data_IF_212586237853
#
_entry.id   IF_212586237853
#
_cell.length_a   1.000
_cell.length_b   1.000
_cell.length_c   1.000
_cell.angle_alpha   90.00
_cell.angle_beta   90.00
_cell.angle_gamma   90.00
#
_symmetry.space_group_name_H-M   'P 1'
#
loop_
_entity.id
_entity.type
_entity.pdbx_description
1 polymer ?
#
# COMPACT_ATOMS: atom_id res chain seq x y z
N UNK A 1 25.86 29.73 21.41
CA UNK A 1 24.93 28.77 21.26
C UNK A 1 24.57 29.20 20.58
N UNK A 2 24.53 27.57 19.66
CA UNK A 2 23.65 27.01 18.02
C UNK A 2 22.58 27.06 18.20
N UNK A 3 21.84 27.84 18.18
CA UNK A 3 20.52 28.25 17.93
C UNK A 3 20.03 27.26 17.35
N UNK A 4 19.73 25.84 18.09
CA UNK A 4 18.68 24.85 17.17
C UNK A 4 17.16 24.81 17.54
N UNK A 5 16.23 24.73 16.55
CA UNK A 5 14.44 24.97 17.10
C UNK A 5 14.51 23.57 16.42
N UNK A 6 13.26 22.63 17.25
CA UNK A 6 12.83 21.23 17.04
C UNK A 6 11.40 21.44 17.07
N UNK A 7 10.57 20.81 16.07
CA UNK A 7 8.95 20.85 16.45
C UNK A 7 8.49 20.12 15.39
N UNK A 8 7.02 19.94 15.43
CA UNK A 8 6.34 19.80 14.27
C UNK A 8 5.72 21.73 13.36
N UNK A 9 6.08 21.93 12.65
CA UNK A 9 5.46 23.09 11.44
C UNK A 9 4.43 22.82 10.65
N UNK A 10 3.65 23.73 10.50
CA UNK A 10 2.43 23.82 9.79
C UNK A 10 2.71 25.15 8.45
N UNK A 11 2.85 24.87 7.33
CA UNK A 11 2.73 26.05 6.66
C UNK A 11 1.72 26.65 6.81
N UNK A 12 1.54 28.02 6.60
CA UNK A 12 0.40 28.89 6.27
C UNK A 12 0.46 29.80 5.20
N UNK A 13 -0.22 30.47 4.24
CA UNK A 13 -0.29 31.18 3.54
C UNK A 13 -0.36 32.58 3.92
N UNK A 14 0.82 33.46 3.74
CA UNK A 14 0.91 34.81 4.59
C UNK A 14 0.24 36.07 4.08
N UNK A 15 -1.22 36.18 4.28
CA UNK A 15 -2.32 36.90 3.66
C UNK A 15 -3.34 36.51 2.47
N UNK A 16 -3.13 37.75 1.57
CA UNK A 16 -3.41 37.41 0.15
C UNK A 16 -2.55 37.29 -0.72
N UNK A 17 -1.34 36.90 -0.83
CA UNK A 17 -0.10 36.84 -1.72
C UNK A 17 0.41 35.12 -1.26
N UNK A 18 -0.05 34.84 -2.41
CA UNK A 18 0.40 33.08 -2.56
C UNK A 18 1.65 32.45 -2.30
N UNK A 19 2.50 33.73 -2.90
CA UNK A 19 3.76 33.35 -3.00
C UNK A 19 4.92 33.74 -1.56
N UNK A 20 4.36 34.11 -0.22
CA UNK A 20 5.15 33.97 0.68
C UNK A 20 4.16 32.66 1.45
N UNK A 21 4.76 32.07 1.64
CA UNK A 21 4.45 30.99 2.88
C UNK A 21 5.11 30.78 4.20
N UNK A 22 4.13 31.25 5.74
CA UNK A 22 4.79 31.25 7.05
C UNK A 22 5.02 30.18 7.62
N UNK A 23 6.35 29.41 7.96
CA UNK A 23 6.40 28.13 9.00
C UNK A 23 6.01 28.39 10.46
N UNK A 24 4.15 28.46 11.12
CA UNK A 24 4.52 28.31 11.98
C UNK A 24 4.77 26.55 12.92
N UNK A 25 5.65 26.68 13.95
CA UNK A 25 5.47 25.82 15.14
C UNK A 25 4.31 25.75 15.67
N UNK A 26 3.89 24.72 15.40
CA UNK A 26 2.43 23.93 16.44
C UNK A 26 3.04 23.16 17.60
N UNK A 27 3.77 22.42 17.79
CA UNK A 27 4.61 21.68 18.99
C UNK A 27 5.46 21.74 18.48
N UNK A 28 6.12 22.88 19.56
CA UNK A 28 7.61 22.72 20.45
C UNK A 28 8.02 21.39 20.14
N UNK A 29 9.44 20.94 19.84
CA UNK A 29 10.08 19.96 20.70
C UNK A 29 11.78 20.13 21.10
N UNK A 30 11.74 18.94 22.01
CA UNK A 30 13.22 19.18 22.64
C UNK A 30 13.97 18.16 21.79
N UNK A 31 15.55 18.03 21.73
CA UNK A 31 15.81 17.41 20.63
C UNK A 31 15.62 16.06 20.98
N UNK A 32 15.93 15.71 22.06
CA UNK A 32 15.33 14.59 22.30
C UNK A 32 14.04 14.11 22.11
N UNK A 33 13.51 14.84 21.80
CA UNK A 33 11.80 13.98 21.93
C UNK A 33 11.73 14.11 19.86
N UNK A 34 12.56 15.21 19.06
CA UNK A 34 12.63 15.27 17.93
C UNK A 34 13.33 13.87 17.19
N UNK A 35 14.67 13.56 18.10
CA UNK A 35 15.16 12.30 17.32
C UNK A 35 14.41 11.02 17.69
N UNK A 36 13.55 11.30 18.96
CA UNK A 36 12.67 9.74 19.06
C UNK A 36 11.36 10.24 17.43
N UNK A 37 10.97 10.99 17.40
CA UNK A 37 9.88 11.21 16.72
C UNK A 37 10.09 10.97 15.23
N UNK A 38 11.84 11.40 15.02
CA UNK A 38 13.02 11.07 13.82
C UNK A 38 12.43 9.45 13.32
N UNK A 39 13.05 9.02 14.55
CA UNK A 39 12.77 7.60 14.39
C UNK A 39 11.59 6.46 14.01
N UNK A 40 10.51 7.11 15.15
CA UNK A 40 9.41 6.57 15.07
C UNK A 40 8.88 6.67 13.41
N UNK A 41 9.08 7.80 12.92
CA UNK A 41 8.95 8.20 12.00
C UNK A 41 9.03 7.24 11.11
N UNK A 42 10.14 7.17 10.74
CA UNK A 42 11.26 6.63 9.42
C UNK A 42 10.84 4.82 9.59
N UNK A 43 10.28 4.75 10.97
CA UNK A 43 9.92 3.05 10.92
C UNK A 43 8.60 2.64 10.59
N UNK A 44 7.51 3.91 10.13
CA UNK A 44 6.35 4.17 9.74
C UNK A 44 6.69 4.19 8.02
N UNK A 45 7.71 5.08 7.86
CA UNK A 45 7.54 5.21 6.35
C UNK A 45 8.25 4.52 5.78
N UNK A 46 8.61 3.60 6.17
CA UNK A 46 9.25 2.39 5.52
C UNK A 46 8.30 1.46 5.09
N UNK A 47 7.01 1.80 6.13
CA UNK A 47 6.41 0.78 4.90
C UNK A 47 5.53 0.92 3.98
N UNK A 48 5.68 2.52 3.62
CA UNK A 48 5.19 3.27 2.66
C UNK A 48 6.34 2.84 1.31
N UNK A 49 7.48 2.86 1.81
CA UNK A 49 8.22 2.35 0.53
C UNK A 49 8.19 1.03 0.19
N UNK A 50 7.88 0.13 1.14
CA UNK A 50 7.58 -1.28 0.42
C UNK A 50 6.13 -1.17 -0.51
N UNK A 51 4.82 -0.70 -0.40
CA UNK A 51 3.78 -0.25 -1.09
C UNK A 51 4.50 0.68 -2.08
N UNK A 52 5.17 1.76 -2.15
CA UNK A 52 5.76 2.46 -3.34
C UNK A 52 7.17 1.20 -4.25
N UNK A 53 7.07 0.14 -3.52
CA UNK A 53 7.63 -0.73 -4.60
C UNK A 53 6.72 -1.45 -5.37
N UNK A 54 5.46 -1.81 -4.39
CA UNK A 54 4.72 -3.13 -5.30
C UNK A 54 3.97 -2.28 -6.06
N UNK A 55 3.94 -0.80 -6.06
CA UNK A 55 3.11 0.17 -6.98
C UNK A 55 3.91 0.28 -8.48
N UNK A 56 5.35 -0.15 -8.40
CA UNK A 56 6.20 0.03 -9.34
C UNK A 56 6.01 -1.35 -10.39
N UNK A 57 5.08 -2.55 -10.06
CA UNK A 57 4.66 -3.62 -10.60
C UNK A 57 3.61 -3.24 -10.86
N UNK A 58 2.15 -3.23 -10.19
CA UNK A 58 1.55 -2.19 -10.49
C UNK A 58 1.24 -1.18 -12.17
N UNK A 59 1.93 0.21 -11.89
CA UNK A 59 2.20 0.97 -12.88
C UNK A 59 2.74 0.10 -14.31
N UNK A 60 4.25 -0.84 -14.26
CA UNK A 60 4.36 -1.85 -15.28
C UNK A 60 3.10 -2.81 -15.59
N UNK A 61 2.57 -3.13 -15.37
CA UNK A 61 1.32 -4.35 -15.75
C UNK A 61 0.36 -3.18 -16.45
N UNK A 62 -0.03 -2.03 -15.80
CA UNK A 62 -0.86 -1.44 -16.40
C UNK A 62 -0.18 -0.65 -17.85
N UNK A 63 0.99 -0.85 -17.51
CA UNK A 63 1.49 0.05 -19.62
C UNK A 63 1.14 -1.50 -20.18
N UNK A 64 1.24 -2.52 -19.98
CA UNK A 64 1.05 -3.70 -20.76
C UNK A 64 -0.07 -3.86 -21.19
N UNK A 65 -1.17 -3.12 -20.29
CA UNK A 65 -2.61 -3.83 -20.26
C UNK A 65 -2.76 -2.56 -21.46
N UNK A 66 -2.44 -1.76 -21.37
CA UNK A 66 -3.12 -0.05 -22.18
C UNK A 66 -2.09 -0.15 -23.60
N UNK A 67 -0.73 -0.65 -23.42
CA UNK A 67 -0.10 -1.42 -24.96
C UNK A 67 -1.16 -2.10 -25.50
N UNK A 68 -1.55 -3.62 -25.05
CA UNK A 68 -2.25 -4.27 -25.40
C UNK A 68 -3.54 -4.17 -26.29
N UNK A 69 -4.27 -2.90 -25.48
CA UNK A 69 -5.74 -2.45 -25.74
C UNK A 69 -5.66 -1.36 -27.16
N UNK A 70 -4.35 -0.79 -27.63
CA UNK A 70 -3.86 0.23 -28.29
C UNK A 70 -2.93 -0.46 -29.69
N UNK A 71 -3.10 -1.56 -29.56
CA UNK A 71 -2.27 -2.55 -30.44
C UNK A 71 -3.08 -2.66 -31.59
N UNK A 72 -2.05 -1.89 -32.74
CA UNK A 72 -2.19 -1.54 -34.41
C UNK A 72 -1.48 -2.72 -34.82
N UNK A 73 -1.77 -4.27 -35.30
CA UNK A 73 -0.80 -5.15 -35.90
C UNK A 73 -0.51 -4.65 -36.93
N UNK A 74 -1.38 -4.01 -38.16
CA UNK A 74 -0.11 -3.24 -39.41
C UNK A 74 0.51 -2.04 -39.00
N UNK A 75 0.74 -1.86 -37.85
CA UNK A 75 2.15 -1.04 -37.55
C UNK A 75 2.84 -1.66 -36.64
N UNK A 76 3.99 -1.81 -37.29
CA UNK A 76 5.08 -2.51 -36.91
C UNK A 76 6.02 -1.70 -35.67
N UNK A 77 5.68 -0.51 -35.64
CA UNK A 77 5.93 0.19 -34.66
C UNK A 77 5.05 0.13 -33.44
N UNK A 78 3.62 -0.41 -33.42
CA UNK A 78 3.01 -0.80 -32.46
C UNK A 78 3.13 -2.32 -32.11
N UNK A 79 3.72 -3.06 -32.76
CA UNK A 79 4.28 -4.45 -32.54
C UNK A 79 6.17 -4.58 -31.76
N UNK A 80 6.72 -3.28 -32.21
CA UNK A 80 7.75 -3.06 -31.38
C UNK A 80 7.53 -2.49 -30.18
N UNK A 81 6.53 -1.74 -29.86
CA UNK A 81 6.55 -1.10 -28.71
C UNK A 81 5.90 -1.78 -27.86
N UNK A 82 5.08 -2.85 -28.38
CA UNK A 82 3.94 -3.59 -27.61
C UNK A 82 5.65 -4.81 -26.40
N UNK A 83 5.92 -5.55 -27.93
CA UNK A 83 7.25 -6.12 -27.72
C UNK A 83 8.23 -5.83 -26.30
N UNK A 84 8.72 -3.76 -26.43
CA UNK A 84 9.80 -3.76 -25.54
C UNK A 84 8.74 -3.46 -23.74
N UNK A 85 7.51 -3.30 -24.27
CA UNK A 85 6.77 -2.96 -22.67
C UNK A 85 6.61 -4.52 -22.18
N UNK A 86 6.77 -5.37 -22.59
CA UNK A 86 6.57 -6.93 -22.12
C UNK A 86 7.84 -7.18 -21.45
N UNK A 87 8.83 -6.94 -22.24
CA UNK A 87 10.52 -7.35 -21.83
C UNK A 87 10.54 -6.60 -20.75
N UNK A 88 10.22 -4.95 -20.67
CA UNK A 88 10.32 -4.10 -19.40
C UNK A 88 9.70 -4.70 -18.43
N UNK A 89 8.05 -5.39 -18.64
CA UNK A 89 7.71 -5.53 -17.22
C UNK A 89 8.55 -6.94 -16.91
N UNK A 90 8.55 -7.40 -17.93
CA UNK A 90 9.52 -9.30 -17.36
C UNK A 90 10.81 -8.60 -16.56
N UNK A 91 11.55 -7.75 -16.94
CA UNK A 91 12.46 -6.90 -16.31
C UNK A 91 12.69 -6.56 -14.81
N UNK A 92 11.71 -5.72 -15.14
CA UNK A 92 10.71 -5.07 -13.92
C UNK A 92 10.27 -6.10 -12.49
N UNK A 93 9.44 -7.05 -13.12
CA UNK A 93 8.91 -8.24 -12.22
C UNK A 93 10.18 -8.19 -11.02
N UNK A 94 10.80 -8.90 -11.68
CA UNK A 94 12.26 -9.96 -11.07
C UNK A 94 12.34 -8.74 -10.15
N UNK A 95 12.99 -7.58 -10.36
CA UNK A 95 13.82 -6.25 -9.68
C UNK A 95 12.67 -5.89 -8.54
N UNK A 96 11.43 -5.84 -9.02
CA UNK A 96 10.74 -5.69 -8.07
C UNK A 96 10.35 -6.46 -6.84
N UNK A 97 10.36 -7.57 -7.11
CA UNK A 97 9.97 -8.74 -6.11
C UNK A 97 11.33 -8.85 -5.28
N UNK A 98 12.90 -8.74 -6.04
CA UNK A 98 14.42 -8.63 -5.26
C UNK A 98 14.44 -7.46 -4.30
N UNK A 99 13.73 -6.53 -4.86
CA UNK A 99 13.47 -5.03 -4.14
C UNK A 99 13.17 -4.88 -3.01
N UNK A 100 11.88 -5.57 -3.15
CA UNK A 100 10.79 -5.73 -2.02
C UNK A 100 11.28 -6.67 -1.09
N UNK A 101 12.15 -8.08 -1.29
CA UNK A 101 12.87 -8.58 -0.54
C UNK A 101 13.62 -8.10 0.56
N UNK A 102 14.71 -7.04 -0.16
CA UNK A 102 15.19 -6.35 0.08
C UNK A 102 14.96 -5.36 1.10
N UNK A 103 14.03 -4.83 0.98
CA UNK A 103 13.75 -3.74 1.73
C UNK A 103 12.63 -4.81 3.14
N UNK A 104 12.08 -5.21 3.04
CA UNK A 104 11.13 -6.32 4.06
C UNK A 104 12.37 -6.61 5.09
N UNK A 105 13.45 -7.21 4.34
CA UNK A 105 14.39 -7.61 5.18
C UNK A 105 14.90 -6.33 6.37
N UNK A 106 14.93 -5.09 5.55
CA UNK A 106 15.70 -3.99 6.27
C UNK A 106 14.40 -3.73 7.58
N UNK A 107 13.32 -4.13 6.98
CA UNK A 107 12.25 -3.90 7.96
C UNK A 107 12.10 -4.83 9.54
N UNK A 108 11.71 -5.94 8.88
CA UNK A 108 11.72 -7.02 10.22
C UNK A 108 12.36 -7.78 10.52
N UNK A 109 14.17 -7.64 9.86
CA UNK A 109 14.99 -8.67 10.05
C UNK A 109 14.46 -9.92 9.27
N UNK A 110 15.60 -10.83 9.78
CA UNK A 110 15.94 -12.32 8.69
C UNK A 110 14.44 -12.62 9.02
N UNK A 111 13.64 -13.32 9.83
CA UNK A 111 12.52 -14.04 9.34
C UNK A 111 11.45 -13.97 8.85
N UNK A 112 10.64 -12.61 8.43
CA UNK A 112 9.51 -12.27 7.74
C UNK A 112 10.20 -12.45 5.81
N UNK A 113 11.77 -11.76 5.34
CA UNK A 113 11.77 -12.04 4.31
C UNK A 113 12.15 -13.73 4.48
N UNK A 114 12.77 -14.46 4.89
CA UNK A 114 12.31 -16.22 4.82
C UNK A 114 10.96 -16.79 4.42
N UNK A 115 10.09 -15.90 4.96
CA UNK A 115 8.54 -16.45 4.81
C UNK A 115 7.84 -15.74 3.29
N UNK A 116 8.54 -14.33 2.95
CA UNK A 116 8.37 -13.56 1.48
C UNK A 116 8.90 -14.63 0.32
N UNK A 117 10.60 -15.15 0.60
CA UNK A 117 11.26 -15.90 -0.14
C UNK A 117 10.27 -17.38 -0.37
N UNK A 118 10.15 -17.86 0.32
CA UNK A 118 9.26 -19.20 0.78
C UNK A 118 7.99 -18.98 -0.57
N UNK A 119 7.10 -18.32 0.14
CA UNK A 119 5.73 -17.57 -0.42
C UNK A 119 5.96 -17.23 -2.23
N UNK A 120 6.84 -16.43 -2.99
CA UNK A 120 7.47 -16.16 -3.72
C UNK A 120 7.99 -17.75 -4.54
N UNK A 121 9.09 -18.60 -4.08
CA UNK A 121 9.33 -20.00 -4.18
C UNK A 121 8.15 -21.26 -4.60
N UNK A 122 7.13 -21.02 -3.62
CA UNK A 122 6.31 -21.33 -3.71
C UNK A 122 5.35 -21.36 -5.10
N UNK A 123 5.38 -19.94 -5.36
CA UNK A 123 4.77 -19.69 -6.79
C UNK A 123 5.61 -19.41 -7.63
N UNK A 124 6.93 -19.89 -7.67
CA UNK A 124 7.89 -20.66 -8.91
C UNK A 124 7.68 -22.00 -8.46
N UNK A 125 6.87 -22.32 -7.95
CA UNK A 125 7.11 -24.03 -8.09
C UNK A 125 5.61 -24.62 -8.54
N UNK A 126 5.15 -23.99 -7.53
CA UNK A 126 3.23 -24.98 -8.37
C UNK A 126 2.90 -23.31 -9.31
N UNK A 127 3.32 -22.79 -10.30
CA UNK A 127 2.84 -21.86 -11.58
C UNK A 127 4.21 -21.68 -12.44
N UNK A 128 3.30 -22.43 -13.36
CA UNK A 128 3.76 -22.19 -14.83
C UNK A 128 4.23 -20.89 -14.88
N UNK A 129 3.14 -19.51 -14.97
CA UNK A 129 3.35 -18.04 -15.67
C UNK A 129 4.58 -17.83 -15.12
N UNK A 130 5.07 -17.47 -13.60
CA UNK A 130 5.71 -16.98 -13.07
C UNK A 130 7.33 -17.62 -13.38
N UNK A 131 7.37 -18.90 -13.33
CA UNK A 131 8.50 -19.80 -13.66
C UNK A 131 8.93 -19.25 -14.92
N UNK A 132 7.84 -19.49 -16.07
CA UNK A 132 7.92 -18.96 -16.78
C UNK A 132 8.50 -17.60 -17.43
N UNK A 133 8.20 -16.39 -16.96
CA UNK A 133 8.50 -15.41 -16.64
C UNK A 133 9.76 -14.79 -16.15
N UNK A 134 9.91 -15.89 -15.05
CA UNK A 134 11.17 -15.29 -14.36
C UNK A 134 12.60 -15.94 -15.23
N UNK A 135 12.81 -17.08 -16.00
CA UNK A 135 13.47 -17.31 -16.91
C UNK A 135 13.33 -17.24 -17.63
N UNK A 136 12.41 -16.11 -18.79
CA UNK A 136 12.56 -15.17 -19.47
C UNK A 136 13.37 -13.91 -19.49
N UNK A 137 13.44 -13.51 -18.49
CA UNK A 137 14.28 -12.45 -17.79
C UNK A 137 15.63 -12.79 -18.20
N UNK A 138 15.69 -14.14 -17.81
CA UNK A 138 17.36 -14.49 -18.17
C UNK A 138 17.62 -14.49 -19.32
N UNK A 139 17.00 -15.06 -20.35
CA UNK A 139 16.98 -15.44 -21.62
C UNK A 139 17.07 -13.56 -22.14
N UNK A 140 15.99 -12.72 -22.19
CA UNK A 140 16.48 -11.33 -22.66
C UNK A 140 17.29 -10.91 -22.13
N UNK A 141 18.22 -11.08 -20.53
CA UNK A 141 19.09 -10.48 -20.77
C UNK A 141 20.84 -10.94 -20.86
N UNK A 142 20.73 -11.88 -21.49
CA UNK A 142 21.39 -12.50 -22.43
C UNK A 142 21.20 -12.40 -23.96
N UNK A 143 20.08 -12.41 -24.33
CA UNK A 143 19.73 -12.36 -25.93
C UNK A 143 19.20 -10.72 -26.75
N UNK A 144 19.08 -10.04 -25.22
CA UNK A 144 18.92 -8.73 -26.02
C UNK A 144 17.29 -8.34 -26.18
N UNK A 145 16.58 -9.43 -26.68
CA UNK A 145 15.08 -9.42 -26.63
C UNK A 145 14.55 -10.93 -26.40
N UNK A 146 13.62 -10.81 -26.39
CA UNK A 146 12.60 -12.23 -26.86
C UNK A 146 11.55 -12.12 -27.84
N UNK A 147 11.89 -13.64 -28.47
CA UNK A 147 11.27 -14.10 -29.70
C UNK A 147 9.71 -14.49 -29.76
N UNK A 148 9.42 -12.67 -29.14
CA UNK A 148 7.52 -12.27 -29.66
C UNK A 148 7.29 -12.47 -30.95
N UNK A 149 6.02 -12.84 -31.04
CA UNK A 149 5.41 -12.63 -32.30
C UNK A 149 3.39 -12.40 -31.70
N UNK A 150 3.06 -11.03 -32.47
CA UNK A 150 1.84 -10.63 -32.49
C UNK A 150 0.54 -11.43 -33.35
N UNK A 151 -0.25 -12.39 -32.82
CA UNK A 151 -0.99 -13.46 -33.53
C UNK A 151 -2.68 -12.76 -33.30
N UNK A 152 -2.71 -12.86 -34.04
CA UNK A 152 -4.64 -12.63 -34.31
C UNK A 152 -5.26 -13.97 -33.87
N UNK A 153 -5.87 -13.74 -33.01
CA UNK A 153 -7.69 -14.85 -32.95
C UNK A 153 -8.65 -14.47 -32.91
N UNK A 154 -9.65 -15.30 -33.21
CA UNK A 154 -10.76 -14.58 -33.55
C UNK A 154 -11.58 -15.10 -32.11
N UNK A 155 -11.74 -14.48 -31.17
CA UNK A 155 -12.49 -14.99 -29.76
C UNK A 155 -13.62 -15.49 -29.81
N UNK A 156 -14.42 -16.26 -29.35
CA UNK A 156 -16.12 -17.10 -29.17
C UNK A 156 -16.86 -16.24 -29.65
N UNK A 157 -16.47 -14.71 -29.12
CA UNK A 157 -17.78 -14.28 -29.07
C UNK A 157 -17.75 -13.26 -30.68
N UNK A 158 -16.75 -13.44 -31.61
CA UNK A 158 -16.08 -12.67 -32.94
C UNK A 158 -15.79 -11.78 -32.91
N UNK A 159 -15.50 -10.99 -31.72
CA UNK A 159 -14.33 -10.07 -31.43
C UNK A 159 -12.63 -10.48 -31.76
N UNK A 160 -11.93 -10.05 -32.21
CA UNK A 160 -10.79 -9.78 -33.02
C UNK A 160 -9.71 -9.91 -31.44
N UNK A 161 -9.45 -10.91 -30.95
CA UNK A 161 -8.60 -10.97 -29.69
C UNK A 161 -6.43 -11.18 -30.20
N UNK A 162 -5.82 -10.02 -30.17
CA UNK A 162 -4.81 -9.71 -30.25
C UNK A 162 -3.74 -10.76 -28.88
N UNK A 163 -2.74 -11.34 -29.43
CA UNK A 163 -1.97 -12.51 -28.75
C UNK A 163 -0.59 -12.78 -28.66
N UNK A 164 0.14 -12.09 -27.71
CA UNK A 164 1.43 -11.79 -27.72
C UNK A 164 1.95 -13.68 -27.25
N UNK A 165 2.52 -13.71 -28.67
CA UNK A 165 3.02 -15.49 -28.45
C UNK A 165 4.73 -15.39 -28.89
N UNK A 166 5.15 -16.25 -27.33
CA UNK A 166 6.14 -16.63 -27.16
C UNK A 166 6.38 -18.04 -28.66
N UNK A 167 7.40 -17.58 -29.51
CA UNK A 167 8.08 -18.76 -30.10
C UNK A 167 9.22 -19.79 -29.22
N UNK A 168 8.59 -20.80 -28.75
CA UNK A 168 8.82 -21.77 -27.95
C UNK A 168 10.24 -22.60 -28.38
N UNK A 169 9.70 -22.76 -30.18
CA UNK A 169 10.97 -23.43 -30.95
C UNK A 169 12.23 -22.68 -30.62
N UNK A 170 11.88 -21.34 -31.39
CA UNK A 170 13.16 -20.20 -31.76
C UNK A 170 13.91 -19.62 -30.16
N UNK A 171 13.32 -20.24 -28.74
CA UNK A 171 13.97 -20.38 -27.66
C UNK A 171 14.62 -21.70 -27.26
N UNK A 172 13.69 -22.89 -27.88
CA UNK A 172 14.83 -23.74 -27.59
C UNK A 172 15.69 -24.15 -28.61
N UNK A 173 15.79 -23.61 -29.45
CA UNK A 173 17.21 -23.61 -30.78
C UNK A 173 18.28 -22.61 -29.74
N UNK A 174 17.78 -21.34 -29.88
CA UNK A 174 19.16 -20.53 -29.44
C UNK A 174 19.06 -20.10 -28.06
N UNK A 175 18.28 -20.21 -27.29
CA UNK A 175 18.75 -19.77 -25.57
C UNK A 175 18.33 -20.66 -24.93
N UNK A 176 18.51 -21.97 -24.99
CA UNK A 176 18.10 -23.71 -24.67
C UNK A 176 19.32 -23.83 -22.64
N UNK A 177 19.92 -22.83 -22.96
CA UNK A 177 21.09 -23.03 -21.62
C UNK A 177 20.87 -22.13 -21.04
N UNK A 178 19.98 -20.90 -21.06
CA UNK A 178 19.37 -20.29 -19.77
C UNK A 178 17.89 -20.74 -19.62
N UNK A 179 17.47 -21.67 -20.01
CA UNK A 179 16.52 -22.19 -19.23
C UNK A 179 16.49 -23.71 -18.39
N UNK A 180 16.04 -23.82 -17.78
CA UNK A 180 15.51 -24.93 -16.37
C UNK A 180 14.69 -25.64 -17.06
N UNK A 181 15.06 -27.05 -16.36
CA UNK A 181 13.84 -28.65 -17.02
C UNK A 181 12.53 -28.18 -17.03
N UNK A 182 11.91 -27.19 -15.97
CA UNK A 182 10.95 -27.04 -15.51
C UNK A 182 10.46 -26.03 -16.70
N UNK A 183 10.75 -25.13 -17.15
CA UNK A 183 10.73 -24.08 -17.76
C UNK A 183 10.67 -24.70 -19.46
N UNK A 184 11.55 -25.93 -19.29
CA UNK A 184 12.38 -26.49 -20.56
C UNK A 184 10.74 -27.24 -20.75
N UNK A 185 9.95 -28.08 -19.97
CA UNK A 185 8.89 -29.03 -20.03
C UNK A 185 7.71 -28.14 -20.31
N UNK A 186 7.22 -26.75 -19.77
CA UNK A 186 6.26 -25.66 -20.16
C UNK A 186 6.28 -25.28 -21.75
N UNK A 187 7.90 -25.11 -22.23
CA UNK A 187 7.59 -24.38 -23.89
C UNK A 187 7.36 -25.91 -24.59
N UNK A 188 8.28 -27.26 -24.56
CA UNK A 188 7.85 -28.37 -25.02
C UNK A 188 6.61 -28.85 -25.23
N UNK A 189 5.28 -28.02 -23.87
CA UNK A 189 4.16 -28.91 -24.00
C UNK A 189 3.42 -27.65 -24.85
N UNK A 190 4.20 -26.65 -25.03
CA UNK A 190 3.00 -25.99 -26.07
C UNK A 190 4.25 -24.70 -26.74
N UNK A 191 4.26 -24.92 -28.02
CA UNK A 191 5.59 -24.20 -28.80
C UNK A 191 4.88 -22.44 -29.16
N UNK A 192 3.75 -22.73 -28.96
CA UNK A 192 2.78 -21.65 -29.15
C UNK A 192 2.06 -20.74 -27.30
N UNK A 193 3.02 -20.04 -27.07
CA UNK A 193 2.68 -19.61 -25.65
C UNK A 193 1.91 -17.89 -25.45
N UNK A 194 0.81 -17.94 -24.88
CA UNK A 194 0.37 -16.42 -25.22
C UNK A 194 1.26 -15.73 -23.38
N UNK A 195 1.90 -15.48 -24.12
CA UNK A 195 2.77 -14.74 -22.78
C UNK A 195 1.48 -13.35 -22.26
N UNK A 196 0.84 -12.64 -22.61
CA UNK A 196 0.03 -11.99 -22.22
C UNK A 196 -0.83 -12.65 -20.92
N UNK A 197 -1.27 -13.68 -20.87
CA UNK A 197 -2.07 -14.44 -19.80
C UNK A 197 -1.13 -14.74 -19.02
N UNK A 198 0.08 -15.60 -18.81
CA UNK A 198 1.10 -15.61 -17.89
C UNK A 198 1.85 -14.47 -17.36
N UNK A 199 1.52 -13.28 -18.17
CA UNK A 199 1.86 -12.01 -17.75
C UNK A 199 0.65 -11.86 -16.32
N UNK A 200 -0.64 -11.66 -16.93
CA UNK A 200 -1.71 -11.73 -15.79
C UNK A 200 -1.71 -11.77 -14.43
N UNK A 201 -1.50 -13.60 -14.56
CA UNK A 201 -1.15 -14.54 -13.50
C UNK A 201 -0.30 -14.00 -12.19
N UNK A 202 0.81 -14.18 -13.27
CA UNK A 202 2.11 -13.69 -12.27
C UNK A 202 1.80 -12.38 -11.33
N UNK A 203 1.07 -11.36 -12.51
CA UNK A 203 0.93 -9.98 -11.73
C UNK A 203 0.01 -10.23 -10.26
N UNK A 204 -0.63 -10.99 -10.72
CA UNK A 204 -1.94 -11.28 -9.50
C UNK A 204 -1.35 -12.34 -8.55
N UNK A 205 -0.91 -13.27 -8.90
CA UNK A 205 0.03 -13.68 -7.69
C UNK A 205 1.03 -12.85 -6.92
N UNK A 206 1.75 -12.38 -7.27
CA UNK A 206 3.03 -11.40 -6.99
C UNK A 206 2.28 -10.65 -5.82
N UNK A 207 1.35 -9.36 -6.20
CA UNK A 207 0.70 -8.30 -5.65
C UNK A 207 0.07 -9.19 -4.55
N UNK A 208 -0.63 -10.24 -4.74
CA UNK A 208 -1.35 -10.91 -3.75
C UNK A 208 -0.31 -11.53 -2.24
N UNK A 209 0.80 -11.93 -2.50
CA UNK A 209 2.02 -12.17 -2.09
C UNK A 209 2.57 -10.34 -1.17
N UNK A 210 2.86 -9.47 -2.22
CA UNK A 210 3.55 -8.54 -2.12
C UNK A 210 2.36 -7.47 -0.98
N UNK A 211 1.25 -7.86 -0.71
CA UNK A 211 0.38 -7.42 -0.56
C UNK A 211 0.08 -7.68 1.39
N UNK A 212 0.29 -9.43 1.19
CA UNK A 212 -0.05 -10.05 2.46
C UNK A 212 1.10 -9.56 3.28
N UNK A 213 2.23 -9.54 2.62
CA UNK A 213 3.71 -8.74 3.47
C UNK A 213 3.89 -7.37 4.28
N UNK A 214 3.45 -6.59 3.03
CA UNK A 214 3.10 -5.33 3.53
C UNK A 214 2.19 -5.26 4.97
N UNK A 215 1.24 -5.66 4.25
CA UNK A 215 0.28 -5.64 5.74
C UNK A 215 0.63 -6.48 7.16
N UNK A 216 1.51 -7.18 6.85
CA UNK A 216 2.48 -8.07 7.97
C UNK A 216 3.42 -7.41 8.46
N UNK A 217 3.93 -6.16 8.18
CA UNK A 217 4.56 -5.23 8.54
C UNK A 217 4.30 -4.48 9.74
N UNK A 218 2.74 -4.07 9.55
CA UNK A 218 2.28 -3.68 10.64
C UNK A 218 1.83 -4.43 12.16
N UNK A 219 2.34 -3.97 12.89
CA UNK A 219 2.87 -4.86 13.88
C UNK A 219 1.93 -3.44 15.34
N UNK A 220 1.95 -4.24 16.42
CA UNK A 220 1.27 -3.24 17.59
C UNK A 220 1.90 -2.15 18.15
N UNK A 221 3.51 -2.35 17.73
CA UNK A 221 4.28 -1.33 17.86
C UNK A 221 4.10 0.05 16.73
N UNK A 222 4.27 -0.32 15.75
CA UNK A 222 3.83 0.50 14.43
C UNK A 222 2.83 1.37 14.58
N UNK A 223 1.67 0.22 14.96
CA UNK A 223 0.25 0.78 15.32
C UNK A 223 0.32 2.03 16.39
N UNK A 224 0.74 1.36 17.11
CA UNK A 224 0.83 2.43 18.93
C UNK A 224 2.05 3.74 18.09
N UNK A 225 2.49 4.08 17.33
CA UNK A 225 3.20 4.73 16.54
C UNK A 225 2.27 5.98 16.32
N UNK A 226 1.25 5.43 15.25
CA UNK A 226 0.27 5.45 14.25
C UNK A 226 -0.53 6.52 15.04
N UNK A 227 -1.40 5.35 16.07
CA UNK A 227 -1.98 6.41 17.32
C UNK A 227 -1.68 7.70 18.24
N UNK A 228 -0.25 7.32 18.64
CA UNK A 228 0.60 8.55 18.61
C UNK A 228 0.79 9.63 18.30
N UNK A 229 0.91 9.52 16.50
CA UNK A 229 1.15 10.84 15.64
C UNK A 229 -0.61 11.53 15.44
N UNK A 230 -1.18 10.38 15.38
CA UNK A 230 -2.90 10.76 15.32
C UNK A 230 -3.21 11.91 16.45
N UNK A 231 -2.89 10.99 17.88
CA UNK A 231 -3.48 12.30 18.82
C UNK A 231 -2.49 13.26 18.91
N UNK A 232 -1.14 13.57 18.24
CA UNK A 232 -0.24 14.51 18.22
C UNK A 232 -1.87 16.23 16.95
N UNK A 233 -1.62 15.03 15.92
CA UNK A 233 -2.62 16.06 15.08
C UNK A 233 -3.96 16.27 15.86
N UNK A 234 -4.79 15.33 16.25
CA UNK A 234 -5.80 16.03 17.22
C UNK A 234 -5.79 16.76 18.26
N UNK A 235 -4.62 17.22 18.70
CA UNK A 235 -4.45 18.08 19.53
C UNK A 235 -4.40 19.58 19.83
N UNK A 236 -3.83 19.58 17.81
CA UNK A 236 -4.11 21.20 17.36
C UNK A 236 -5.31 22.28 17.70
N UNK A 237 -5.16 23.03 17.84
CA UNK A 237 -5.78 24.01 17.59
C UNK A 237 -7.19 24.06 16.12
N UNK A 238 -5.84 23.87 15.33
CA UNK A 238 -6.64 24.01 13.69
C UNK A 238 -6.29 22.57 13.39
N UNK A 239 -7.52 22.26 12.65
CA UNK A 239 -6.81 21.05 11.39
C UNK A 239 -6.14 20.89 10.36
N UNK A 240 -5.32 20.33 10.41
CA UNK A 240 -4.06 20.48 9.46
C UNK A 240 -3.76 19.12 9.01
N UNK A 241 -4.24 18.98 7.71
CA UNK A 241 -3.74 17.29 7.03
C UNK A 241 -2.43 17.30 6.74
N UNK A 242 -1.18 17.64 6.90
CA UNK A 242 -0.03 17.54 7.04
C UNK A 242 0.96 18.15 8.15
N UNK A 243 1.84 17.47 8.86
CA UNK A 243 3.32 17.95 9.84
C UNK A 243 4.29 18.14 8.99
N UNK A 244 5.20 19.14 9.51
CA UNK A 244 6.41 18.98 8.82
C UNK A 244 7.34 18.80 10.44
N UNK A 245 7.71 17.50 10.02
CA UNK A 245 8.80 17.85 11.75
C UNK A 245 10.19 18.28 11.18
N UNK A 246 10.72 19.23 11.85
CA UNK A 246 11.72 20.03 11.36
C UNK A 246 12.73 20.45 12.41
N UNK A 247 14.14 20.56 11.97
CA UNK A 247 15.30 20.79 12.73
C UNK A 247 15.69 22.14 11.92
N UNK A 248 15.57 23.34 12.74
CA UNK A 248 16.07 24.27 12.04
C UNK A 248 17.32 24.80 13.01
N UNK A 249 18.22 25.41 12.42
CA UNK A 249 19.38 25.82 13.02
C UNK A 249 20.07 26.99 12.36
N UNK A 250 20.01 27.83 13.21
CA UNK A 250 20.40 29.22 12.30
C UNK A 250 22.16 29.05 12.61
N UNK A 251 23.02 29.62 11.01
CA UNK A 251 23.94 29.61 11.09
C UNK A 251 24.51 31.12 11.18
N UNK A 252 25.45 31.18 11.58
CA UNK A 252 26.21 32.83 11.76
C UNK A 252 27.71 32.42 11.32
N UNK A 253 27.52 32.04 10.18
CA UNK A 253 29.43 32.20 9.66
C UNK A 253 29.48 33.25 8.76
N UNK A 254 30.35 34.04 8.84
CA UNK A 254 31.53 35.41 9.13
C UNK A 254 30.93 36.25 8.19
N UNK A 255 29.93 36.91 8.44
CA UNK A 255 29.13 38.18 7.45
C UNK A 255 27.75 37.27 6.51
N UNK A 256 27.25 36.00 6.63
CA UNK A 256 25.84 35.63 6.21
C UNK A 256 25.20 35.15 7.42
N UNK A 257 24.00 35.38 7.73
CA UNK A 257 23.09 34.63 8.52
C UNK A 257 22.09 34.05 7.73
N UNK A 258 22.06 32.52 7.64
CA UNK A 258 21.65 31.40 7.06
C UNK A 258 20.72 30.44 8.20
N UNK A 259 19.84 30.24 7.49
CA UNK A 259 18.76 28.86 8.08
C UNK A 259 19.02 27.60 7.63
N UNK A 260 19.73 26.58 8.18
CA UNK A 260 19.39 24.99 7.49
C UNK A 260 18.28 24.49 8.32
N UNK A 261 17.61 23.57 7.14
CA UNK A 261 16.50 23.41 7.46
C UNK A 261 16.40 21.73 6.92
N UNK A 262 16.33 20.94 7.66
CA UNK A 262 15.85 19.88 7.57
C UNK A 262 14.42 19.13 7.88
N UNK A 263 13.45 18.68 6.64
CA UNK A 263 12.38 18.73 6.88
C UNK A 263 11.84 17.24 6.97
N UNK A 264 10.97 16.26 7.55
CA UNK A 264 10.13 15.24 7.70
C UNK A 264 9.25 15.64 7.40
N UNK A 265 8.35 15.30 6.48
CA UNK A 265 6.33 15.43 6.24
C UNK A 265 6.06 14.18 6.72
N UNK A 266 4.83 14.36 7.49
CA UNK A 266 4.02 13.87 8.02
C UNK A 266 2.35 13.57 7.71
N UNK A 267 1.98 12.79 6.99
CA UNK A 267 0.67 12.97 6.36
C UNK A 267 -0.40 11.88 7.56
N UNK A 268 -1.56 12.91 7.85
CA UNK A 268 -2.53 12.32 8.92
C UNK A 268 -2.94 11.04 7.98
N UNK A 269 -3.29 11.47 6.41
CA UNK A 269 -3.99 10.54 5.48
C UNK A 269 -3.08 9.02 5.47
N UNK A 270 -1.65 9.02 5.42
CA UNK A 270 -1.18 7.92 5.27
C UNK A 270 -1.25 7.33 6.39
N UNK A 271 -1.15 8.26 7.86
CA UNK A 271 -1.21 7.23 8.89
C UNK A 271 -2.97 6.68 9.21
N UNK A 272 -3.98 7.00 9.07
CA UNK A 272 -5.31 6.78 8.98
C UNK A 272 -4.95 5.39 7.97
N UNK A 273 -4.73 5.63 6.85
CA UNK A 273 -4.61 4.32 6.24
C UNK A 273 -4.27 2.97 6.48
N UNK A 274 -2.80 3.32 7.31
CA UNK A 274 -1.94 2.27 8.13
C UNK A 274 -2.94 1.67 8.87
N UNK A 275 -3.32 2.88 10.42
CA UNK A 275 -3.74 2.03 11.25
C UNK A 275 -5.41 1.52 10.74
N UNK A 276 -5.79 1.54 9.91
CA UNK A 276 -7.05 0.98 8.85
C UNK A 276 -6.60 -0.16 8.60
N UNK A 277 -5.47 -0.65 8.02
CA UNK A 277 -5.17 -1.52 7.14
C UNK A 277 -4.92 -2.86 8.55
N UNK A 278 -4.01 -2.49 9.37
CA UNK A 278 -3.57 -2.96 11.18
C UNK A 278 -5.11 -3.68 11.36
N UNK A 279 -6.19 -2.60 11.87
CA UNK A 279 -7.46 -2.85 11.95
C UNK A 279 -8.13 -4.05 11.45
N UNK A 280 -8.44 -3.92 9.96
CA UNK A 280 -8.77 -4.62 9.09
C UNK A 280 -8.53 -6.54 8.75
N UNK A 281 -7.02 -6.95 9.52
CA UNK A 281 -5.83 -7.54 9.65
C UNK A 281 -6.51 -8.31 11.03
N UNK A 282 -7.26 -7.90 11.72
CA UNK A 282 -7.59 -8.84 13.53
C UNK A 282 -9.08 -9.93 13.03
N UNK A 283 -8.99 -11.08 11.85
CA UNK A 283 -9.96 -11.64 12.10
C UNK A 283 -10.76 -11.96 13.15
N UNK A 284 -10.23 -11.81 14.32
CA UNK A 284 -11.11 -12.04 15.69
C UNK A 284 -12.30 -10.64 15.86
N UNK A 285 -12.09 -9.45 15.16
CA UNK A 285 -12.87 -8.38 15.58
C UNK A 285 -13.24 -7.93 14.67
N UNK A 286 -14.50 -7.59 14.56
CA UNK A 286 -15.15 -6.67 13.36
C UNK A 286 -15.97 -5.51 14.51
N UNK A 287 -15.45 -3.85 13.40
CA UNK A 287 -15.82 -2.98 14.10
C UNK A 287 -16.66 -2.46 13.55
N UNK A 288 -17.95 -1.95 14.33
CA UNK A 288 -19.14 -1.53 13.64
C UNK A 288 -19.43 -0.07 14.07
N UNK A 289 -19.15 1.18 13.29
CA UNK A 289 -19.18 2.53 13.31
C UNK A 289 -20.32 2.99 13.44
N UNK A 290 -21.14 3.78 14.47
CA UNK A 290 -22.62 4.52 14.67
C UNK A 290 -22.52 5.43 15.03
N UNK A 291 -22.59 6.65 14.09
CA UNK A 291 -22.73 8.16 14.83
C UNK A 291 -22.33 8.79 13.29
N UNK A 292 -22.38 10.18 14.10
CA UNK A 292 -21.95 11.57 12.58
C UNK A 292 -21.42 11.24 11.56
N UNK A 293 -22.00 11.67 10.74
CA UNK A 293 -21.75 11.21 9.00
C UNK A 293 -20.32 11.26 8.95
N UNK A 294 -19.73 10.26 8.56
CA UNK A 294 -18.51 10.64 8.11
C UNK A 294 -18.57 10.33 6.43
N UNK A 295 -17.89 11.50 5.63
CA UNK A 295 -18.35 11.24 4.50
C UNK A 295 -18.15 10.46 3.34
N UNK A 296 -18.88 10.11 2.48
CA UNK A 296 -18.55 8.97 1.68
C UNK A 296 -17.01 8.70 1.14
N UNK A 297 -16.53 9.70 1.50
CA UNK A 297 -15.13 10.41 0.38
C UNK A 297 -14.12 10.26 1.68
N UNK A 298 -14.69 9.40 2.72
CA UNK A 298 -13.55 8.74 4.00
C UNK A 298 -14.01 7.76 4.41
N UNK A 299 -14.72 7.04 3.61
CA UNK A 299 -15.09 5.30 3.89
C UNK A 299 -14.28 4.74 3.93
N UNK A 300 -13.46 4.61 2.64
CA UNK A 300 -12.19 3.72 2.37
C UNK A 300 -11.25 4.19 3.30
N UNK A 301 -10.64 4.78 4.62
CA UNK A 301 -10.16 4.71 5.89
C UNK A 301 -10.24 3.80 6.66
N UNK A 302 -12.14 3.33 6.36
CA UNK A 302 -12.18 2.56 7.45
C UNK A 302 -12.33 0.87 7.44
N UNK A 303 -12.00 0.36 8.71
CA UNK A 303 -12.25 -1.24 8.11
C UNK A 303 -12.91 -1.32 7.91
N UNK A 304 -13.39 -2.68 7.03
CA UNK A 304 -14.55 -3.20 6.48
C UNK A 304 -15.63 -2.34 6.44
N UNK A 305 -16.09 -1.89 4.70
CA UNK A 305 -17.30 -1.04 4.60
C UNK A 305 -18.04 -2.56 4.57
N UNK A 306 -17.90 -3.44 4.54
CA UNK A 306 -18.52 -4.85 4.01
C UNK A 306 -19.17 -5.34 5.33
N UNK A 307 -20.18 -4.88 6.36
CA UNK A 307 -20.76 -5.76 7.26
C UNK A 307 -20.83 -4.44 8.27
N UNK A 308 -21.04 -3.45 8.16
CA UNK A 308 -21.60 -2.66 9.00
C UNK A 308 -22.87 -3.58 9.46
N UNK A 309 -22.72 -3.72 10.60
CA UNK A 309 -24.70 -4.41 10.89
C UNK A 309 -25.56 -3.36 11.60
N UNK A 310 -26.51 -3.89 10.91
CA UNK A 310 -27.85 -2.88 11.04
C UNK A 310 -28.11 -2.80 12.72
N UNK A 311 -28.87 -1.44 12.74
CA UNK A 311 -29.26 -1.37 14.03
C UNK A 311 -30.19 -2.40 14.82
N UNK A 312 -30.61 -3.49 13.65
CA UNK A 312 -31.57 -4.52 14.27
C UNK A 312 -30.27 -5.44 15.14
N UNK A 313 -29.46 -5.64 15.18
CA UNK A 313 -28.47 -6.41 15.57
C UNK A 313 -28.24 -5.90 16.83
N UNK A 314 -28.63 -4.49 17.41
CA UNK A 314 -28.05 -4.23 18.59
C UNK A 314 -28.41 -4.28 19.94
N UNK A 315 -29.58 -4.88 20.16
CA UNK A 315 -30.20 -5.12 21.31
C UNK A 315 -29.82 -6.70 22.02
N UNK A 316 -29.48 -7.58 21.01
CA UNK A 316 -29.75 -8.64 21.29
C UNK A 316 -28.37 -9.04 22.01
N UNK A 317 -27.91 -9.88 23.52
CA UNK A 317 -26.48 -10.25 23.89
C UNK A 317 -26.45 -11.42 23.15
N UNK A 318 -27.44 -12.33 22.33
CA UNK A 318 -27.39 -13.49 21.63
C UNK A 318 -26.04 -13.27 20.75
N UNK A 319 -25.28 -14.34 20.37
CA UNK A 319 -24.62 -14.31 19.36
C UNK A 319 -25.12 -14.70 18.03
N UNK A 320 -24.25 -13.50 17.21
CA UNK A 320 -24.89 -13.62 16.02
C UNK A 320 -23.51 -14.45 15.34
N UNK A 321 -24.45 -15.37 14.10
CA UNK A 321 -23.44 -16.55 13.33
C UNK A 321 -23.71 -15.62 12.17
N UNK A 322 -22.11 -15.32 11.40
CA UNK A 322 -21.67 -14.61 9.92
C UNK A 322 -21.05 -15.82 9.48
N UNK A 323 -21.24 -15.82 8.68
CA UNK A 323 -20.47 -17.22 7.43
C UNK A 323 -19.77 -18.11 8.43
N UNK A 324 -20.82 -18.43 8.89
CA UNK A 324 -20.92 -19.80 9.53
C UNK A 324 -19.60 -19.78 10.93
N UNK A 325 -19.23 -18.61 11.17
CA UNK A 325 -18.63 -18.55 12.39
C UNK A 325 -19.47 -17.80 13.48
N UNK A 326 -19.18 -18.54 14.83
CA UNK A 326 -20.17 -17.78 15.99
C UNK A 326 -19.51 -16.24 16.57
N UNK A 327 -20.26 -15.30 16.62
CA UNK A 327 -19.88 -14.16 17.23
C UNK A 327 -20.50 -13.55 18.54
N UNK A 328 -19.58 -12.93 19.23
CA UNK A 328 -20.03 -12.24 20.59
C UNK A 328 -19.94 -10.91 20.49
N UNK A 329 -20.83 -10.04 20.84
CA UNK A 329 -21.06 -8.73 21.04
C UNK A 329 -20.30 -8.31 22.65
N UNK A 330 -19.37 -7.45 21.95
CA UNK A 330 -18.75 -6.35 22.88
C UNK A 330 -18.92 -4.88 23.00
N UNK A 331 -19.88 -4.60 23.80
CA UNK A 331 -20.56 -2.96 23.60
C UNK A 331 -19.14 -2.16 24.47
N UNK A 332 -18.94 -1.75 24.09
CA UNK A 332 -18.08 -0.75 24.95
C UNK A 332 -18.36 1.26 23.87
N UNK A 333 -19.02 1.97 24.89
CA UNK A 333 -19.62 3.18 24.47
C UNK A 333 -18.15 3.59 24.19
N UNK A 334 -18.44 4.67 23.24
CA UNK A 334 -17.43 5.92 23.24
C UNK A 334 -17.86 7.09 22.96
N UNK A 335 -16.94 7.90 24.06
CA UNK A 335 -16.89 8.95 24.33
C UNK A 335 -16.41 9.52 23.40
N UNK A 336 -16.41 10.21 22.18
CA UNK A 336 -15.50 10.76 21.57
C UNK A 336 -16.27 12.19 21.03
N UNK A 337 -16.90 12.40 21.48
CA UNK A 337 -17.75 14.01 21.77
C UNK A 337 -19.39 14.09 21.33
N UNK A 338 -19.75 14.89 22.02
CA UNK A 338 -21.26 14.99 22.39
C UNK A 338 -22.01 15.58 20.60
N UNK A 339 -22.98 14.79 20.38
CA UNK A 339 -23.82 13.39 20.79
C UNK A 339 -22.90 12.74 20.74
N UNK A 340 -22.55 11.31 21.46
CA UNK A 340 -21.87 10.42 21.98
C UNK A 340 -22.23 9.03 20.90
N UNK A 341 -21.42 8.94 19.59
CA UNK A 341 -21.57 7.76 19.03
C UNK A 341 -20.95 6.55 19.10
N UNK A 342 -22.13 6.23 19.57
CA UNK A 342 -21.95 4.51 20.35
C UNK A 342 -21.31 3.36 19.46
N UNK A 343 -20.55 2.70 19.54
CA UNK A 343 -19.61 2.04 18.62
C UNK A 343 -20.12 0.75 19.43
N UNK A 344 -19.69 -0.53 18.38
CA UNK A 344 -20.07 -2.03 19.05
C UNK A 344 -19.17 -2.47 18.23
N UNK A 345 -18.44 -3.62 19.00
CA UNK A 345 -17.22 -4.19 18.20
C UNK A 345 -17.97 -5.90 18.34
N UNK A 346 -17.64 -6.76 17.33
CA UNK A 346 -18.01 -8.14 17.70
C UNK A 346 -17.18 -8.99 17.41
N UNK A 347 -16.69 -10.13 18.20
CA UNK A 347 -15.93 -10.82 18.61
C UNK A 347 -15.92 -11.82 18.24
N UNK A 348 -14.96 -12.73 17.66
CA UNK A 348 -15.13 -13.90 17.06
C UNK A 348 -14.91 -14.96 18.42
N UNK A 349 -16.15 -15.65 18.25
CA UNK A 349 -16.06 -16.96 19.18
C UNK A 349 -14.74 -18.21 19.07
N UNK A 350 -13.80 -17.80 19.05
CA UNK A 350 -12.99 -19.42 18.81
C UNK A 350 -13.14 -19.70 19.88
N UNK A 351 -13.23 -20.94 20.16
CA UNK A 351 -13.72 -21.92 21.43
C UNK A 351 -12.43 -22.08 22.67
N UNK A 352 -11.54 -21.39 22.16
CA UNK A 352 -10.09 -21.91 23.26
C UNK A 352 -9.51 -20.51 23.12
N UNK A 353 -9.68 -19.19 21.92
CA UNK A 353 -8.79 -18.23 21.80
C UNK A 353 -9.23 -17.01 23.02
N UNK A 354 -9.54 -16.50 24.28
CA UNK A 354 -10.55 -15.41 24.64
C UNK A 354 -8.84 -14.10 24.23
N UNK A 355 -9.27 -13.43 23.32
CA UNK A 355 -8.91 -12.53 23.42
C UNK A 355 -8.63 -11.55 24.88
N UNK A 356 -7.00 -11.73 25.19
CA UNK A 356 -6.77 -10.63 26.28
C UNK A 356 -7.42 -9.63 26.41
N UNK A 357 -7.97 -9.10 27.63
CA UNK A 357 -8.44 -7.62 27.68
C UNK A 357 -7.70 -6.34 27.46
N UNK A 358 -6.70 -6.56 27.46
CA UNK A 358 -5.29 -5.88 27.02
C UNK A 358 -5.16 -5.34 25.53
N UNK A 359 -5.32 -6.84 24.77
CA UNK A 359 -5.35 -6.90 23.60
C UNK A 359 -6.67 -5.84 22.69
N UNK A 360 -7.89 -6.24 23.47
CA UNK A 360 -9.15 -5.48 23.37
C UNK A 360 -9.16 -3.96 23.60
N UNK A 361 -8.43 -3.41 24.40
CA UNK A 361 -8.45 -2.27 24.90
C UNK A 361 -7.36 -1.39 23.66
N UNK A 362 -6.59 -2.28 23.41
CA UNK A 362 -5.71 -1.70 22.66
C UNK A 362 -6.35 -1.28 20.92
N UNK A 363 -6.99 -2.25 20.53
CA UNK A 363 -7.90 -2.31 19.30
C UNK A 363 -8.68 -1.32 19.17
N UNK A 364 -9.27 -1.28 20.09
CA UNK A 364 -10.67 -0.26 20.84
C UNK A 364 -10.01 0.95 20.63
N UNK A 365 -9.02 1.55 21.53
CA UNK A 365 -8.06 2.85 21.27
C UNK A 365 -7.23 3.40 20.04
N UNK A 366 -6.73 1.92 19.22
CA UNK A 366 -6.32 2.37 17.67
C UNK A 366 -7.54 2.62 16.71
N UNK A 367 -8.89 1.91 17.20
CA UNK A 367 -9.75 2.51 16.38
C UNK A 367 -10.15 4.09 16.75
N UNK A 368 -10.60 4.12 17.66
CA UNK A 368 -10.77 5.45 17.84
C UNK A 368 -9.73 6.72 17.60
N UNK A 369 -8.16 6.34 17.58
CA UNK A 369 -7.41 7.34 16.91
C UNK A 369 -7.69 7.10 15.28
N UNK A 370 -8.07 6.33 14.88
CA UNK A 370 -8.65 6.47 13.55
C UNK A 370 -9.68 7.34 12.90
N UNK A 371 -10.58 7.46 13.96
CA UNK A 371 -11.92 8.10 13.98
C UNK A 371 -11.80 9.18 13.56
N UNK A 372 -10.58 9.61 14.96
CA UNK A 372 -10.33 11.11 14.99
C UNK A 372 -9.83 11.47 14.15
N UNK A 373 -8.18 11.27 13.90
CA UNK A 373 -8.13 11.32 12.30
C UNK A 373 -9.00 11.72 11.22
N UNK A 374 -9.73 10.86 10.98
CA UNK A 374 -10.94 11.06 10.02
C UNK A 374 -11.54 12.01 10.05
N UNK A 375 -11.71 12.52 11.26
CA UNK A 375 -12.65 13.41 11.72
C UNK A 375 -11.69 14.70 11.57
N UNK A 376 -10.61 14.61 11.47
CA UNK A 376 -9.55 15.95 11.20
C UNK A 376 -9.86 16.84 10.02
N UNK A 377 -9.18 14.79 9.22
CA UNK A 377 -9.07 15.27 7.77
C UNK A 377 -10.29 15.33 7.11
N UNK A 378 -11.79 15.25 7.34
CA UNK A 378 -12.58 16.21 6.95
C UNK A 378 -12.92 17.27 7.09
N UNK A 379 -12.52 17.46 8.63
CA UNK A 379 -12.63 19.46 9.10
C UNK A 379 -11.58 19.96 7.65
N UNK A 380 -10.53 19.75 7.39
CA UNK A 380 -9.08 19.89 6.44
C UNK A 380 -9.91 20.09 5.53
N UNK A 381 -10.85 19.88 4.70
CA UNK A 381 -11.64 20.00 3.36
C UNK A 381 -11.08 19.19 2.41
N UNK A 382 -10.16 18.22 2.75
CA UNK A 382 -9.55 17.68 1.32
C UNK A 382 -10.37 16.38 0.72
N UNK A 383 -12.03 16.29 1.26
CA UNK A 383 -13.07 16.01 0.17
C UNK A 383 -12.53 16.71 -1.28
N UNK A 384 -12.10 18.16 -1.60
CA UNK A 384 -12.85 18.80 -3.01
C UNK A 384 -11.27 19.14 -3.46
N UNK A 385 -9.87 18.72 -2.99
CA UNK A 385 -8.91 18.90 -3.68
C UNK A 385 -8.18 18.17 -5.57
N UNK A 386 -9.67 16.99 -5.88
CA UNK A 386 -9.66 16.88 -7.44
C UNK A 386 -10.62 17.49 -7.81
N UNK A 387 -11.43 18.91 -7.80
CA UNK A 387 -12.37 19.48 -8.60
C UNK A 387 -11.34 20.61 -9.14
N UNK A 388 -10.51 21.16 -9.29
CA UNK A 388 -9.71 22.46 -9.96
C UNK A 388 -8.85 22.15 -10.74
N UNK A 389 -8.96 20.65 -11.73
CA UNK A 389 -8.30 20.81 -12.77
C UNK A 389 -8.82 20.75 -14.18
N UNK A 390 -10.05 20.99 -14.20
CA UNK A 390 -11.09 21.54 -15.17
C UNK A 390 -12.21 22.57 -14.66
N UNK A 391 -11.20 24.38 -15.11
CA UNK A 391 -12.21 25.48 -15.07
C UNK A 391 -10.96 27.02 -14.98
N UNK A 392 -9.94 26.49 -16.80
CA UNK A 392 -9.65 27.79 -17.27
C UNK A 392 -9.22 27.48 -18.23
#
# INVERSE_FOLDING_TARGET
MTGHAYGYYYPYPDGEDESTTKMTCVIPLHKDEYEKAVVDYSAILDISSLASIADRLNDSFAAVVDSMKTIDHFDINSCQRIQSTIESYIETMVRTVTHFETKLRKITGAESPTSFSQDVSEIYDNTDSYALLYKLRNVYQHSGSLPLRLERASGEDGQKCHHIVLDGQMILNKSASYLNAKVTSIIRSKLDIDIYRHIINSFDLLTKVMNKHIISVIDNARAQICIQLINRFSSLSESVPFLLLTDLKRVDEAGSSGVNLRQLEVSLDYLCKLLSTFLTKMPSILFSYWGNDISDSFAHYLPGICQVLGPQYYNHDEMVVLDGKEWRWLRKTLTLSAPYPEMMALLQKDGQMRLEAEAVDFYWHAYIELLKGVKVLAACGLGNLNQTADET
#
